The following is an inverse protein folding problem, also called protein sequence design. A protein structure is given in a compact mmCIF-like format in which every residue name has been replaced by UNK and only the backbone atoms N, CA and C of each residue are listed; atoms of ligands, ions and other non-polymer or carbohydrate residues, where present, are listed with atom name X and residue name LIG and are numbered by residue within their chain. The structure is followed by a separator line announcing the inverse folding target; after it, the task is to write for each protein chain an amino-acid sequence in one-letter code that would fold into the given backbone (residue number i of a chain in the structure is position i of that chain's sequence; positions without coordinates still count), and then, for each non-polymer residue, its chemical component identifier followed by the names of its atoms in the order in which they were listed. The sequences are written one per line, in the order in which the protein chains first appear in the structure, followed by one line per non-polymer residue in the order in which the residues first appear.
data_IF_845275495646
#
_entry.id   IF_845275495646
#
_cell.length_a   1.000
_cell.length_b   1.000
_cell.length_c   1.000
_cell.angle_alpha   90.00
_cell.angle_beta   90.00
_cell.angle_gamma   90.00
#
_symmetry.space_group_name_H-M   'P 1'
#
loop_
_entity.id
_entity.type
_entity.pdbx_description
1 polymer ?
#
# COMPACT_ATOMS: atom_id res chain seq x y z
N UNK A 1 -0.25 -61.42 12.76
CA UNK A 1 -0.07 -60.13 11.52
C UNK A 1 -0.68 -59.58 11.08
N UNK A 2 -1.21 -58.34 10.73
CA UNK A 2 -2.11 -57.26 10.07
C UNK A 2 -1.37 -56.61 9.52
N UNK A 3 -1.48 -56.67 8.04
CA UNK A 3 -0.62 -55.40 7.22
C UNK A 3 -1.29 -54.12 7.72
N UNK A 4 -0.68 -53.14 8.11
CA UNK A 4 -1.02 -51.97 8.52
C UNK A 4 -1.61 -51.38 7.50
N UNK A 5 -3.14 -50.63 6.90
CA UNK A 5 -3.63 -50.09 6.44
C UNK A 5 -3.25 -48.61 6.22
N UNK A 6 -1.80 -48.39 5.82
CA UNK A 6 -1.32 -47.34 5.26
C UNK A 6 -1.51 -46.96 3.99
N UNK A 7 -1.34 -48.01 3.31
CA UNK A 7 -1.10 -48.22 1.86
C UNK A 7 -2.81 -47.50 0.84
N UNK A 8 -3.43 -47.70 1.40
CA UNK A 8 -4.98 -47.51 0.58
C UNK A 8 -5.11 -45.87 0.74
N UNK A 9 -4.75 -45.04 2.11
CA UNK A 9 -4.91 -43.54 2.33
C UNK A 9 -4.36 -42.43 1.82
N UNK A 10 -3.37 -42.83 0.12
CA UNK A 10 -2.21 -42.22 -0.38
C UNK A 10 -3.19 -41.99 -1.75
N UNK A 11 -4.31 -42.60 -1.88
CA UNK A 11 -5.00 -42.86 -3.16
C UNK A 11 -5.95 -42.01 -3.36
N UNK A 12 -6.66 -41.77 -2.01
CA UNK A 12 -8.22 -41.46 -1.68
C UNK A 12 -8.45 -39.73 -1.69
N UNK A 13 -6.83 -39.47 -1.57
CA UNK A 13 -7.12 -37.95 -0.59
C UNK A 13 -6.16 -37.20 -1.05
N UNK A 14 -5.98 -37.23 -2.62
CA UNK A 14 -4.97 -35.93 -3.32
C UNK A 14 -5.77 -34.43 -2.32
N UNK A 15 -4.80 -34.08 -1.89
CA UNK A 15 -4.89 -32.36 -1.47
C UNK A 15 -5.15 -31.51 -2.91
N UNK A 16 -6.63 -30.84 -3.07
CA UNK A 16 -6.60 -29.80 -3.95
C UNK A 16 -5.80 -28.87 -3.91
N UNK A 17 -4.93 -28.70 -3.32
CA UNK A 17 -4.06 -27.63 -2.81
C UNK A 17 -2.98 -28.28 -2.88
N UNK A 18 -1.61 -27.89 -4.28
CA UNK A 18 -0.47 -28.27 -4.22
C UNK A 18 0.47 -26.75 -3.81
N UNK A 19 1.52 -27.22 -3.21
CA UNK A 19 2.42 -26.40 -2.48
C UNK A 19 3.28 -26.15 -3.36
N UNK A 20 3.66 -25.15 -4.59
CA UNK A 20 4.10 -24.80 -4.98
C UNK A 20 5.50 -24.47 -4.59
N UNK A 21 5.95 -24.87 -3.55
CA UNK A 21 7.36 -24.41 -2.68
C UNK A 21 7.32 -22.74 -2.45
N UNK A 22 8.88 -22.53 -2.51
CA UNK A 22 9.23 -20.73 -2.49
C UNK A 22 8.85 -20.69 -3.25
N UNK A 23 7.82 -19.28 -3.47
CA UNK A 23 7.94 -18.52 -4.70
C UNK A 23 8.99 -17.32 -4.72
N UNK A 24 9.74 -17.77 -6.02
CA UNK A 24 10.72 -16.48 -6.07
C UNK A 24 10.02 -15.81 -6.90
N UNK A 25 9.78 -14.48 -6.59
CA UNK A 25 9.07 -13.30 -7.03
C UNK A 25 10.11 -12.82 -7.84
N UNK A 26 9.97 -12.15 -9.26
CA UNK A 26 10.97 -11.20 -9.67
C UNK A 26 11.29 -10.41 -8.83
N UNK A 27 12.20 -10.56 -8.55
CA UNK A 27 12.73 -8.81 -7.55
C UNK A 27 13.44 -7.99 -8.30
N UNK A 28 13.32 -8.21 -9.54
CA UNK A 28 13.62 -7.25 -10.47
C UNK A 28 12.21 -5.70 -10.47
N UNK A 29 13.12 -4.59 -10.46
CA UNK A 29 11.82 -3.62 -10.98
C UNK A 29 11.32 -3.73 -12.20
N UNK A 30 9.73 -3.65 -12.33
CA UNK A 30 9.22 -3.98 -13.55
C UNK A 30 9.52 -2.89 -14.33
N UNK A 31 9.39 -2.85 -15.51
CA UNK A 31 9.88 -2.03 -16.54
C UNK A 31 8.84 -0.67 -16.72
N UNK A 32 8.49 0.29 -17.04
CA UNK A 32 7.59 1.21 -16.63
C UNK A 32 7.25 1.16 -17.99
N UNK A 33 6.00 0.78 -18.48
CA UNK A 33 4.94 0.52 -19.80
C UNK A 33 3.86 0.91 -19.24
N UNK A 34 2.88 1.32 -20.75
CA UNK A 34 1.69 1.74 -20.54
C UNK A 34 0.60 0.61 -20.52
N UNK A 35 -0.36 0.71 -19.47
CA UNK A 35 -1.34 -0.51 -19.30
C UNK A 35 -2.04 -0.76 -20.59
N UNK A 36 -1.99 -2.39 -20.78
CA UNK A 36 -3.07 -2.74 -21.81
C UNK A 36 -4.24 -2.24 -22.66
N UNK A 37 -4.72 -1.59 -21.53
CA UNK A 37 -6.33 -1.00 -21.74
C UNK A 37 -6.20 0.81 -22.01
N UNK A 38 -4.58 0.97 -22.02
CA UNK A 38 -4.69 2.58 -22.24
C UNK A 38 -5.27 2.67 -24.00
N UNK A 39 -5.51 3.58 -23.98
CA UNK A 39 -5.80 5.00 -25.38
C UNK A 39 -4.58 4.66 -26.33
N UNK A 40 -4.80 4.46 -27.64
CA UNK A 40 -3.97 4.11 -28.21
C UNK A 40 -2.58 5.36 -28.81
N UNK A 41 -3.08 6.93 -28.23
CA UNK A 41 -2.13 7.46 -27.89
C UNK A 41 -0.94 7.38 -27.07
N UNK A 42 -1.54 7.17 -25.73
CA UNK A 42 -0.82 6.71 -24.81
C UNK A 42 0.15 5.42 -24.70
N UNK A 43 -0.43 4.23 -25.73
CA UNK A 43 0.19 3.40 -25.87
C UNK A 43 2.18 3.60 -26.35
N UNK A 44 2.19 4.26 -27.06
CA UNK A 44 2.99 4.66 -27.61
C UNK A 44 4.60 5.42 -27.36
N UNK A 45 3.89 6.04 -26.27
CA UNK A 45 5.15 6.99 -24.99
C UNK A 45 6.26 6.29 -24.52
N UNK A 46 7.05 7.09 -25.07
CA UNK A 46 8.20 6.32 -24.03
C UNK A 46 8.38 6.87 -22.54
N UNK A 47 7.63 5.28 -21.63
CA UNK A 47 7.09 5.27 -20.30
C UNK A 47 9.05 5.56 -19.15
N UNK A 48 10.37 5.33 -20.01
CA UNK A 48 11.87 5.62 -19.43
C UNK A 48 12.35 6.75 -18.89
N UNK A 49 11.26 7.96 -19.11
CA UNK A 49 11.58 9.20 -19.12
C UNK A 49 11.01 9.54 -17.62
N UNK A 50 10.13 8.90 -17.13
CA UNK A 50 9.37 9.12 -15.53
C UNK A 50 10.38 8.62 -14.61
N UNK A 51 10.99 7.77 -15.32
CA UNK A 51 12.57 7.35 -13.84
C UNK A 51 13.62 8.22 -13.69
N UNK A 52 13.30 9.12 -14.58
CA UNK A 52 14.97 9.98 -14.28
C UNK A 52 14.68 11.04 -13.86
N UNK A 53 13.74 11.31 -13.54
CA UNK A 53 13.21 12.55 -12.91
C UNK A 53 12.74 12.56 -11.17
N UNK A 54 12.74 11.85 -10.80
CA UNK A 54 12.28 11.42 -9.56
C UNK A 54 12.91 11.20 -7.83
N UNK A 55 13.21 12.62 -7.70
CA UNK A 55 13.62 13.24 -6.37
C UNK A 55 12.29 14.10 -6.53
N UNK A 56 11.23 13.10 -6.49
CA UNK A 56 10.01 14.23 -6.01
C UNK A 56 8.82 13.38 -6.18
N UNK A 57 8.26 12.80 -5.77
CA UNK A 57 6.06 12.54 -5.60
C UNK A 57 6.16 12.05 -6.20
N UNK A 58 5.44 10.75 -6.50
CA UNK A 58 4.08 9.85 -7.44
C UNK A 58 3.23 10.82 -7.46
N UNK A 59 2.92 11.62 -8.93
CA UNK A 59 1.60 12.26 -9.73
C UNK A 59 0.48 10.90 -9.82
N UNK A 60 -0.11 10.84 -8.81
CA UNK A 60 -1.71 10.11 -9.09
C UNK A 60 -2.54 11.55 -9.42
N UNK A 61 -3.00 10.82 -10.68
CA UNK A 61 -3.57 12.12 -11.48
C UNK A 61 -5.23 11.60 -10.97
N UNK A 62 -5.64 12.52 -9.39
CA UNK A 62 -6.87 12.67 -9.83
C UNK A 62 -7.79 14.01 -9.42
N UNK A 63 -8.77 13.81 -10.92
CA UNK A 63 -9.16 15.27 -10.77
C UNK A 63 -10.01 16.42 -9.72
N UNK A 64 -9.53 16.81 -9.27
CA UNK A 64 -9.90 17.42 -8.37
C UNK A 64 -8.82 18.83 -7.61
N UNK A 65 -9.18 20.11 -7.82
CA UNK A 65 -8.11 20.86 -7.23
C UNK A 65 -6.73 20.62 -7.00
N UNK A 66 -5.79 21.74 -7.45
CA UNK A 66 -4.46 21.95 -7.35
C UNK A 66 -4.14 21.58 -5.81
N UNK A 67 -4.38 20.24 -5.23
CA UNK A 67 -3.58 20.58 -3.84
C UNK A 67 -2.07 20.41 -3.45
N UNK A 68 -1.62 21.71 -3.26
CA UNK A 68 -0.07 21.05 -2.94
C UNK A 68 0.20 20.10 -2.27
N UNK A 69 1.42 18.82 -2.93
CA UNK A 69 2.00 18.01 -1.57
C UNK A 69 3.24 18.75 -0.98
N UNK A 70 3.19 18.98 0.58
CA UNK A 70 4.40 19.76 1.03
C UNK A 70 5.39 18.41 1.19
N UNK A 71 6.60 18.55 1.37
CA UNK A 71 7.44 17.64 1.90
C UNK A 71 7.81 17.70 3.45
N UNK A 72 7.62 19.22 3.95
CA UNK A 72 7.61 18.73 5.52
C UNK A 72 6.49 19.47 6.02
N UNK A 73 6.16 18.36 7.36
CA UNK A 73 4.95 18.74 8.05
C UNK A 73 4.75 20.77 8.11
N UNK A 74 5.98 21.34 8.45
CA UNK A 74 5.65 22.70 8.41
C UNK A 74 5.66 23.67 7.15
N UNK A 75 6.35 22.92 6.08
CA UNK A 75 5.57 24.15 4.88
C UNK A 75 4.11 23.89 4.63
N UNK A 76 3.61 23.21 5.50
CA UNK A 76 1.65 23.04 5.17
C UNK A 76 1.29 24.42 5.77
N UNK A 77 0.45 24.80 5.43
CA UNK A 77 -0.48 26.00 5.63
C UNK A 77 -0.51 25.77 6.59
N UNK A 78 -1.04 27.16 7.50
CA UNK A 78 -0.95 27.31 9.10
C UNK A 78 -2.58 26.71 9.46
N UNK A 79 -3.06 27.01 8.60
CA UNK A 79 -4.79 26.43 9.12
C UNK A 79 -4.60 25.15 9.50
N UNK A 80 -3.58 24.03 8.98
CA UNK A 80 -3.79 22.87 9.39
C UNK A 80 -2.91 21.82 10.96
N UNK A 81 -2.22 23.18 10.83
CA UNK A 81 -1.63 23.19 12.53
C UNK A 81 -1.94 24.01 13.59
N UNK A 82 -2.23 25.43 13.03
CA UNK A 82 -3.19 26.42 13.72
C UNK A 82 -4.28 26.05 14.03
N UNK A 83 -5.33 25.35 15.08
CA UNK A 83 -6.44 24.71 15.00
C UNK A 83 -7.43 26.45 15.15
N UNK A 84 -8.02 26.89 14.27
CA UNK A 84 -8.92 28.24 14.60
C UNK A 84 -9.77 28.15 15.10
N UNK A 85 -10.61 27.12 15.57
CA UNK A 85 -12.00 27.33 16.36
C UNK A 85 -11.69 26.46 17.82
N UNK A 86 -11.18 25.57 17.60
CA UNK A 86 -10.91 24.54 19.03
C UNK A 86 -9.56 24.47 19.42
N UNK A 87 -9.36 25.61 20.72
CA UNK A 87 -7.91 24.81 21.63
C UNK A 87 -8.73 23.59 22.16
N UNK A 88 -7.76 22.72 22.66
CA UNK A 88 -7.81 21.85 23.20
C UNK A 88 -7.71 22.00 24.73
N UNK A 89 -9.02 21.24 25.31
CA UNK A 89 -9.26 20.92 27.22
C UNK A 89 -8.18 20.36 27.64
N UNK A 90 -8.08 20.63 28.90
CA UNK A 90 -7.35 19.60 29.45
C UNK A 90 -7.74 18.37 29.60
N UNK A 91 -8.70 18.02 29.58
CA UNK A 91 -9.35 17.24 29.50
C UNK A 91 -9.31 15.90 28.45
N UNK A 92 -9.40 16.97 27.19
CA UNK A 92 -8.64 16.26 25.92
C UNK A 92 -7.22 15.90 25.45
N UNK A 93 -6.50 16.85 26.56
CA UNK A 93 -5.13 16.48 26.32
C UNK A 93 -4.91 15.11 27.12
N UNK A 94 -5.24 15.37 28.46
CA UNK A 94 -5.19 14.13 29.23
C UNK A 94 -5.84 12.99 28.68
N UNK A 95 -6.86 12.64 27.69
CA UNK A 95 -7.39 11.36 27.48
C UNK A 95 -6.46 11.35 25.73
N UNK A 96 -6.16 12.16 25.48
CA UNK A 96 -4.78 11.58 24.35
C UNK A 96 -3.19 11.16 24.94
N UNK A 97 -3.10 11.65 26.07
CA UNK A 97 -1.54 11.38 26.37
C UNK A 97 -1.68 10.18 27.23
N UNK A 98 -2.88 10.07 27.93
CA UNK A 98 -3.13 8.64 28.53
C UNK A 98 -3.51 7.42 27.46
N UNK A 99 -2.91 7.53 26.04
CA UNK A 99 -3.49 6.80 25.01
C UNK A 99 -4.99 6.46 25.27
N UNK A 100 -5.58 7.36 25.31
CA UNK A 100 -7.32 6.70 25.74
C UNK A 100 -7.85 5.82 24.32
N UNK A 101 -7.19 5.87 23.17
CA UNK A 101 -7.70 4.49 22.03
C UNK A 101 -7.18 3.43 21.84
N UNK A 102 -6.01 3.37 22.93
CA UNK A 102 -5.66 2.06 23.37
C UNK A 102 -6.10 1.11 24.15
N UNK A 103 -7.01 2.03 24.84
CA UNK A 103 -7.23 1.73 26.43
C UNK A 103 -8.12 0.41 26.12
N UNK A 104 -8.70 -0.18 24.56
CA UNK A 104 -9.96 -0.75 24.66
C UNK A 104 -9.89 -2.54 24.62
N UNK A 105 -9.82 -3.14 25.95
CA UNK A 105 -9.36 -4.86 25.66
C UNK A 105 -10.97 -5.49 25.63
#
# INVERSE_FOLDING_TARGET
MHPSLRVFAERVHTPLIRFLGRRSWPSGPEAPHAHPFAPAELQSKNYTQFSKGADGGGKSNSSSSSKAVFQEFWDAPEKFWKPRVHQLEEVEIDAILSGGASMRS
#
